data_IF_427531932810
#
_entry.id   IF_427531932810
#
_cell.length_a   1.000
_cell.length_b   1.000
_cell.length_c   1.000
_cell.angle_alpha   90.00
_cell.angle_beta   90.00
_cell.angle_gamma   90.00
#
_symmetry.space_group_name_H-M   'P 1'
#
loop_
_entity.id
_entity.type
_entity.pdbx_description
1 polymer ?
#
# COMPACT_ATOMS: atom_id res chain seq x y z
N UNK A 1 10.96 2.35 -7.66
CA UNK A 1 9.62 2.03 -7.25
C UNK A 1 9.26 3.33 -6.69
N UNK A 2 8.36 3.88 -6.96
CA UNK A 2 7.84 5.52 -6.72
C UNK A 2 7.05 5.98 -5.51
N UNK A 3 7.69 7.10 -5.14
CA UNK A 3 7.53 7.20 -3.84
C UNK A 3 6.03 7.73 -3.60
N UNK A 4 5.24 8.70 -5.03
CA UNK A 4 4.12 9.41 -5.15
C UNK A 4 2.91 7.95 -5.30
N UNK A 5 2.81 6.77 -5.27
CA UNK A 5 1.94 6.14 -5.45
C UNK A 5 1.33 5.50 -4.29
N UNK A 6 1.70 5.75 -3.21
CA UNK A 6 1.14 5.34 -2.12
C UNK A 6 -0.13 6.78 -1.40
N UNK A 7 0.14 8.02 -1.91
CA UNK A 7 -1.02 8.93 -1.78
C UNK A 7 -2.17 8.60 -2.34
N UNK A 8 -2.13 8.04 -3.39
CA UNK A 8 -3.29 7.95 -4.34
C UNK A 8 -4.34 6.24 -3.60
N UNK A 9 -3.66 5.71 -3.12
CA UNK A 9 -4.39 4.67 -2.54
C UNK A 9 -4.56 4.83 -1.24
N UNK A 10 -3.84 5.54 -0.29
CA UNK A 10 -4.84 6.47 0.90
C UNK A 10 -5.86 7.26 0.38
N UNK A 11 -5.76 8.19 -0.64
CA UNK A 11 -7.21 8.56 -1.09
C UNK A 11 -8.04 7.75 -1.23
N UNK A 12 -7.74 6.71 -2.22
CA UNK A 12 -8.46 5.43 -2.79
C UNK A 12 -9.37 5.32 -1.42
N UNK A 13 -8.66 4.35 -0.71
CA UNK A 13 -9.87 3.96 0.66
C UNK A 13 -10.48 5.03 1.69
N UNK A 14 -9.58 6.06 1.32
CA UNK A 14 -10.96 7.48 2.40
C UNK A 14 -11.98 7.44 1.35
N UNK A 15 -11.76 7.66 0.14
CA UNK A 15 -12.98 8.38 -0.74
C UNK A 15 -13.90 7.16 -1.08
N UNK A 16 -13.48 5.78 -1.69
CA UNK A 16 -13.91 4.79 -1.98
C UNK A 16 -15.11 3.93 -0.91
N UNK A 17 -14.13 4.11 0.27
CA UNK A 17 -14.22 3.14 1.35
C UNK A 17 -13.69 1.84 1.30
N UNK A 18 -13.67 0.88 2.32
CA UNK A 18 -12.66 0.04 2.28
C UNK A 18 -12.72 -1.12 1.19
N UNK A 19 -13.91 -1.79 0.55
CA UNK A 19 -14.17 -2.43 -0.57
C UNK A 19 -13.65 -1.85 -1.79
N UNK A 20 -14.36 -0.98 -2.64
CA UNK A 20 -13.96 -0.40 -3.50
C UNK A 20 -12.98 0.61 -3.64
N UNK A 21 -11.95 0.72 -2.80
CA UNK A 21 -10.75 1.56 -2.34
C UNK A 21 -9.64 0.08 -2.39
N UNK A 22 -9.92 -0.85 -1.82
CA UNK A 22 -9.45 -2.06 -1.70
C UNK A 22 -9.33 -2.30 -3.19
N UNK A 23 -10.50 -2.82 -4.25
CA UNK A 23 -9.84 -3.18 -5.58
C UNK A 23 -9.58 -2.05 -6.57
N UNK A 24 -9.67 -0.87 -6.17
CA UNK A 24 -8.78 0.36 -7.09
C UNK A 24 -7.51 0.58 -7.10
N UNK A 25 -7.06 0.24 -5.60
CA UNK A 25 -5.80 0.12 -5.31
C UNK A 25 -4.76 -1.13 -5.73
N UNK A 26 -5.41 -2.06 -5.14
CA UNK A 26 -5.01 -3.38 -5.72
C UNK A 26 -5.03 -3.48 -7.50
N UNK A 27 -5.74 -3.17 -7.99
CA UNK A 27 -5.85 -3.47 -9.37
C UNK A 27 -4.86 -2.56 -10.48
N UNK A 28 -5.11 -1.19 -9.58
CA UNK A 28 -4.18 -0.10 -10.56
C UNK A 28 -3.23 -0.52 -10.07
N UNK A 29 -2.27 -1.12 -9.10
CA UNK A 29 -1.04 -1.58 -8.76
C UNK A 29 -0.37 -2.65 -9.73
N UNK A 30 -1.21 -3.23 -9.30
CA UNK A 30 -1.33 -4.64 -10.96
C UNK A 30 -1.06 -4.44 -12.15
N UNK A 31 -1.43 -3.38 -12.80
CA UNK A 31 -1.82 -3.20 -13.96
C UNK A 31 -0.03 -2.55 -14.04
N UNK A 32 0.10 -1.65 -13.23
CA UNK A 32 1.30 -0.87 -12.62
C UNK A 32 2.37 -1.94 -13.18
N UNK A 33 2.53 -3.14 -12.38
CA UNK A 33 3.72 -3.59 -12.85
C UNK A 33 3.87 -4.48 -13.54
N UNK A 34 2.68 -4.91 -14.19
CA UNK A 34 2.34 -5.51 -15.30
C UNK A 34 2.98 -4.76 -16.65
N UNK A 35 2.93 -3.82 -16.36
CA UNK A 35 3.22 -3.00 -17.52
C UNK A 35 4.47 -2.17 -17.56
N UNK A 36 5.17 -2.64 -16.44
CA UNK A 36 6.83 -1.99 -15.94
C UNK A 36 7.30 -3.03 -16.62
N UNK A 37 7.11 -4.33 -16.54
CA UNK A 37 8.34 -5.50 -16.37
C UNK A 37 8.08 -6.32 -15.23
N UNK A 38 7.68 -5.50 -14.03
CA UNK A 38 8.14 -6.27 -13.00
C UNK A 38 6.66 -7.14 -13.12
N UNK A 39 6.36 -8.70 -13.73
CA UNK A 39 5.33 -9.29 -13.76
C UNK A 39 5.13 -9.92 -12.53
N UNK A 40 6.01 -10.74 -11.93
CA UNK A 40 6.28 -11.68 -10.75
C UNK A 40 5.93 -10.95 -9.48
N UNK A 41 6.05 -9.40 -9.84
CA UNK A 41 5.29 -8.52 -8.61
C UNK A 41 4.15 -8.38 -8.54
N UNK A 42 3.42 -8.31 -9.77
CA UNK A 42 2.28 -8.20 -10.11
C UNK A 42 1.09 -8.68 -9.34
N UNK A 43 1.30 -10.12 -8.82
CA UNK A 43 -0.30 -10.82 -7.73
C UNK A 43 0.14 -10.39 -6.59
N UNK A 44 1.50 -10.56 -5.81
CA UNK A 44 1.96 -9.93 -4.16
C UNK A 44 1.77 -8.81 -4.14
N UNK A 45 1.61 -7.83 -5.31
CA UNK A 45 1.42 -6.50 -5.30
C UNK A 45 -0.01 -6.02 -5.37
N UNK A 46 -0.87 -6.86 -6.01
CA UNK A 46 -2.15 -6.75 -5.70
C UNK A 46 -2.74 -6.72 -4.13
N UNK A 47 -2.26 -8.08 -3.78
CA UNK A 47 -3.02 -8.96 -2.87
C UNK A 47 -2.21 -7.70 -1.45
N UNK A 48 -0.92 -7.30 -1.58
CA UNK A 48 -0.67 -6.39 -0.40
C UNK A 48 -1.23 -4.66 -0.76
N UNK A 49 -1.61 -4.38 -1.49
CA UNK A 49 -2.09 -2.84 -1.60
C UNK A 49 -3.79 -2.88 -1.44
N UNK A 50 -3.84 -4.08 -1.96
CA UNK A 50 -5.94 -4.33 -1.93
C UNK A 50 -6.14 -5.07 -0.68
N UNK A 51 -5.01 -5.14 0.29
CA UNK A 51 -5.15 -5.34 2.35
C UNK A 51 -4.88 -4.05 2.86
N UNK A 52 -3.70 -3.55 2.25
CA UNK A 52 -3.26 -2.19 2.89
C UNK A 52 -4.64 -0.87 2.73
N UNK A 53 -5.08 -0.79 1.61
CA UNK A 53 -6.21 -0.05 1.14
C UNK A 53 -7.28 -0.40 2.47
N UNK A 54 -7.89 -1.46 1.88
CA UNK A 54 -8.88 -2.39 3.27
C UNK A 54 -9.06 -2.12 4.46
N UNK A 55 -7.54 -2.32 5.03
CA UNK A 55 -7.08 -1.95 6.58
C UNK A 55 -7.38 -0.32 6.86
N UNK A 56 -6.82 0.19 5.58
CA UNK A 56 -7.01 1.88 6.16
C UNK A 56 -8.45 2.24 5.80
N UNK A 57 -9.07 1.76 4.66
CA UNK A 57 -11.01 2.03 4.27
C UNK A 57 -11.68 1.75 6.06
N UNK A 58 -11.41 0.63 6.33
CA UNK A 58 -11.73 -0.70 7.84
C UNK A 58 -11.91 0.10 8.74
N UNK A 59 -10.60 0.87 8.89
CA UNK A 59 -10.60 1.98 10.56
C UNK A 59 -11.11 2.75 10.36
N UNK A 60 -10.97 3.49 9.27
CA UNK A 60 -11.55 4.94 8.64
C UNK A 60 -12.89 4.62 8.83
N UNK A 61 -13.80 3.79 8.31
CA UNK A 61 -15.08 3.79 8.57
C UNK A 61 -15.80 3.26 9.91
N UNK A 62 -15.13 2.54 10.50
CA UNK A 62 -15.00 2.01 12.34
C UNK A 62 -15.05 3.46 12.96
N UNK A 63 -13.68 4.52 13.04
CA UNK A 63 -13.91 5.76 13.70
C UNK A 63 -14.64 6.82 12.87
N UNK A 64 -15.59 6.93 11.91
CA UNK A 64 -16.06 7.60 11.13
C UNK A 64 -15.77 9.02 10.65
N UNK A 65 -14.02 8.34 9.94
CA UNK A 65 -13.52 9.07 9.21
C UNK A 65 -12.66 10.32 10.19
N UNK A 66 -12.72 10.21 11.63
CA UNK A 66 -12.20 11.48 12.53
C UNK A 66 -11.11 11.35 12.45
N UNK A 67 -10.39 10.36 12.07
CA UNK A 67 -8.53 10.84 12.29
C UNK A 67 -8.17 9.63 11.38
N UNK A 68 -7.03 10.52 10.47
CA UNK A 68 -6.68 9.81 9.28
C UNK A 68 -5.45 9.24 9.86
N UNK A 69 -4.63 8.93 10.30
CA UNK A 69 -3.21 8.89 10.95
C UNK A 69 -3.45 7.64 11.15
N UNK A 70 -3.98 7.27 12.29
CA UNK A 70 -4.11 5.68 12.46
C UNK A 70 -4.57 4.73 11.48
N UNK A 71 -5.16 5.07 10.81
CA UNK A 71 -5.30 4.04 9.70
C UNK A 71 -4.40 3.84 8.36
N UNK A 72 -3.58 5.29 8.39
CA UNK A 72 -2.45 4.79 7.25
C UNK A 72 -1.50 4.32 8.28
N UNK A 73 -0.83 4.68 9.42
CA UNK A 73 0.09 4.15 9.91
C UNK A 73 -0.14 2.20 10.02
N UNK A 74 -1.23 1.92 10.77
CA UNK A 74 -1.68 0.92 10.63
C UNK A 74 -1.35 -0.14 9.29
N UNK A 75 -1.72 0.42 8.06
CA UNK A 75 -1.64 -0.15 6.84
C UNK A 75 -0.26 0.18 6.32
N UNK A 76 0.60 1.41 6.13
CA UNK A 76 1.68 1.09 6.23
C UNK A 76 2.66 0.25 6.99
N UNK A 77 2.82 0.49 7.86
CA UNK A 77 3.59 -0.82 8.99
C UNK A 77 2.82 -2.12 8.39
N UNK A 78 1.45 -2.62 7.92
CA UNK A 78 1.64 -3.94 7.24
C UNK A 78 2.48 -3.69 5.68
N UNK A 79 2.00 -2.72 5.03
CA UNK A 79 2.49 -3.19 4.13
C UNK A 79 4.13 -3.23 3.44
N UNK A 80 4.63 -2.38 4.77
CA UNK A 80 6.08 -2.42 5.25
C UNK A 80 6.50 -3.96 5.00
N UNK A 81 6.34 -4.81 6.08
CA UNK A 81 6.41 -5.99 6.06
C UNK A 81 5.94 -6.49 5.47
N UNK A 82 4.57 -6.66 4.76
CA UNK A 82 4.31 -7.96 3.55
C UNK A 82 5.37 -7.57 2.48
N UNK A 83 5.08 -6.78 1.96
CA UNK A 83 6.54 -6.55 0.77
C UNK A 83 7.87 -6.75 1.36
N UNK A 84 8.75 -6.80 2.35
CA UNK A 84 9.24 -7.62 2.93
C UNK A 84 9.63 -8.99 3.05
N UNK A 85 8.39 -9.81 3.71
CA UNK A 85 8.11 -11.14 3.00
C UNK A 85 7.68 -11.23 1.72
N UNK A 86 7.54 -11.22 1.10
CA UNK A 86 6.93 -11.33 -0.10
C UNK A 86 8.52 -11.00 -1.25
N UNK A 87 9.43 -10.05 -1.13
CA UNK A 87 10.64 -10.12 -1.57
C UNK A 87 11.08 -10.96 -1.27
N UNK A 88 11.68 -11.62 0.05
CA UNK A 88 12.22 -13.03 0.63
C UNK A 88 11.66 -14.27 -0.18
N UNK A 89 10.05 -14.28 -0.29
CA UNK A 89 9.25 -15.36 -1.06
C UNK A 89 9.82 -15.61 -2.52
N UNK A 90 10.14 -13.95 -3.39
CA UNK A 90 11.06 -13.97 -4.60
C UNK A 90 12.43 -14.49 -4.65
N UNK A 91 12.90 -13.72 -3.84
CA UNK A 91 14.46 -14.15 -3.55
C UNK A 91 14.48 -15.63 -3.50
N UNK A 92 14.11 -16.06 -2.50
CA UNK A 92 13.87 -17.80 -2.50
C UNK A 92 13.49 -18.51 -3.66
N UNK A 93 12.22 -18.36 -4.18
CA UNK A 93 11.68 -19.53 -4.79
C UNK A 93 11.29 -18.93 -6.68
N UNK A 94 11.65 -17.61 -6.85
CA UNK A 94 11.34 -16.94 -8.39
C UNK A 94 13.05 -17.02 -8.99
N UNK A 95 13.93 -16.14 -8.11
CA UNK A 95 14.89 -15.53 -8.72
C UNK A 95 16.33 -16.18 -8.55
N UNK A 96 16.55 -17.38 -7.59
CA UNK A 96 17.56 -18.24 -7.50
C UNK A 96 18.71 -16.90 -6.44
N UNK A 97 18.25 -15.66 -6.19
CA UNK A 97 19.38 -14.69 -5.51
C UNK A 97 19.64 -15.26 -3.95
N UNK A 98 18.89 -16.26 -3.10
CA UNK A 98 19.48 -17.13 -2.42
C UNK A 98 19.15 -18.32 -1.93
N UNK A 99 20.12 -19.28 -1.91
CA UNK A 99 19.03 -20.90 -1.54
C UNK A 99 19.31 -21.57 -0.58
N UNK A 100 18.78 -20.14 0.41
CA UNK A 100 18.98 -20.17 1.90
C UNK A 100 17.77 -19.27 2.29
N UNK A 101 16.89 -19.54 3.31
CA UNK A 101 16.22 -18.86 3.80
C UNK A 101 16.18 -17.57 4.71
N UNK A 102 17.19 -17.66 5.15
CA UNK A 102 17.77 -16.44 6.07
C UNK A 102 18.58 -15.47 5.43
N UNK A 103 19.49 -16.15 3.82
CA UNK A 103 19.79 -15.18 2.69
C UNK A 103 18.65 -14.38 2.07
N UNK A 104 17.50 -14.89 1.72
CA UNK A 104 16.55 -14.65 1.11
C UNK A 104 15.95 -13.50 1.94
N UNK A 105 16.02 -13.58 3.13
CA UNK A 105 15.17 -12.58 3.89
C UNK A 105 16.39 -11.31 3.98
N UNK A 106 17.61 -11.55 4.32
CA UNK A 106 18.96 -10.24 4.09
C UNK A 106 18.82 -9.93 2.47
N UNK A 107 18.51 -10.46 1.86
CA UNK A 107 17.85 -9.53 -0.07
C UNK A 107 17.22 -9.00 0.31
N UNK A 108 15.97 -9.50 0.85
CA UNK A 108 14.92 -8.22 1.12
C UNK A 108 14.68 -7.15 1.88
N UNK A 109 15.50 -7.35 2.56
CA UNK A 109 15.61 -6.30 4.19
C UNK A 109 15.98 -5.15 3.30
N UNK A 110 16.74 -5.10 2.29
CA UNK A 110 17.29 -3.35 1.96
C UNK A 110 16.38 -2.99 1.28
N UNK A 111 15.19 -3.49 1.08
CA UNK A 111 13.79 -2.84 0.59
C UNK A 111 13.03 -2.06 1.78
N UNK A 112 13.40 -2.36 3.02
CA UNK A 112 12.24 -1.75 4.08
C UNK A 112 12.78 -0.18 4.39
N UNK A 113 13.92 0.19 4.27
CA UNK A 113 14.18 1.35 4.28
C UNK A 113 13.27 2.32 3.28
N UNK A 114 13.60 1.81 2.12
CA UNK A 114 12.76 2.59 0.79
C UNK A 114 11.34 2.51 1.02
N UNK A 115 10.77 1.47 2.05
CA UNK A 115 9.34 0.99 1.98
C UNK A 115 8.62 2.26 2.88
N UNK A 116 9.62 2.40 4.40
CA UNK A 116 9.32 3.07 5.14
C UNK A 116 9.27 4.50 5.31
N UNK A 117 10.24 5.06 4.28
CA UNK A 117 10.15 6.32 3.53
C UNK A 117 8.89 6.26 2.59
N UNK A 118 8.96 5.39 1.54
CA UNK A 118 7.39 5.58 1.09
C UNK A 118 6.33 5.76 1.84
N UNK A 119 6.04 5.05 3.07
CA UNK A 119 5.18 5.40 3.83
C UNK A 119 4.76 6.72 4.19
N UNK A 120 5.84 6.62 4.93
CA UNK A 120 5.93 7.94 5.51
C UNK A 120 5.87 8.87 4.75
N UNK A 121 6.48 9.29 4.09
CA UNK A 121 6.37 11.06 2.79
C UNK A 121 4.71 10.26 2.23
N UNK A 122 3.79 9.36 1.51
CA UNK A 122 2.69 8.56 1.67
C UNK A 122 1.70 9.48 2.67
N UNK A 123 1.85 9.41 3.75
CA UNK A 123 0.85 9.87 4.84
C UNK A 123 0.98 11.20 4.89
N UNK A 124 2.93 12.49 5.28
CA UNK A 124 2.67 13.63 4.80
C UNK A 124 1.72 14.33 3.38
N UNK A 125 1.74 13.67 3.02
CA UNK A 125 0.97 14.54 1.63
C UNK A 125 -0.51 13.78 2.03
N UNK A 126 -0.92 12.44 1.76
CA UNK A 126 -2.59 12.18 1.92
C UNK A 126 -2.93 12.83 3.11
N UNK A 127 -2.56 13.03 4.51
CA UNK A 127 -3.57 13.54 5.70
C UNK A 127 -4.26 15.09 5.21
N UNK A 128 -3.47 15.70 4.83
CA UNK A 128 -3.88 17.55 3.97
C UNK A 128 -4.97 16.91 2.73
N UNK A 129 -4.87 16.41 2.31
CA UNK A 129 -5.27 15.66 0.78
C UNK A 129 -6.84 14.75 1.13
N UNK A 130 -6.53 14.00 2.30
CA UNK A 130 -8.51 13.08 2.46
C UNK A 130 -8.86 14.38 3.40
N UNK A 131 -8.48 15.16 4.02
CA UNK A 131 -9.43 15.98 4.73
C UNK A 131 -9.88 16.79 3.82
N UNK A 132 -9.11 17.53 2.60
CA UNK A 132 -9.83 18.34 1.72
C UNK A 132 -10.87 17.86 0.90
N UNK A 133 -10.70 16.57 0.43
CA UNK A 133 -11.16 15.72 -0.50
C UNK A 133 -12.58 15.43 0.32
N UNK A 134 -12.56 14.81 1.35
CA UNK A 134 -13.61 14.07 2.19
C UNK A 134 -14.34 15.68 2.86
N UNK A 135 -14.36 16.80 2.36
CA UNK A 135 -15.31 17.87 2.80
C UNK A 135 -15.50 18.39 1.53
N UNK A 136 -14.99 18.15 0.34
CA UNK A 136 -15.80 17.70 -1.18
C UNK A 136 -16.69 16.76 -1.40
N UNK A 137 -16.55 15.39 -1.50
CA UNK A 137 -17.24 14.73 -1.34
C UNK A 137 -18.47 14.92 -0.48
N UNK A 138 -18.90 15.43 0.94
CA UNK A 138 -20.05 15.35 1.58
C UNK A 138 -21.04 16.60 1.05
N UNK A 139 -20.46 17.65 -0.09
CA UNK A 139 -20.73 18.81 -0.70
C UNK A 139 -21.58 18.61 -2.00
N UNK A 140 -20.96 17.33 -2.49
CA UNK A 140 -21.39 17.18 -3.85
C UNK A 140 -22.29 15.93 -4.00
N UNK A 141 -22.23 15.21 -2.61
CA UNK A 141 -23.05 13.91 -2.69
C UNK A 141 -24.48 14.25 -1.53
N UNK A 142 -24.55 15.16 -0.90
CA UNK A 142 -25.30 15.48 -0.26
C UNK A 142 -25.82 16.60 -0.95
#
# INVERSE_FOLDING_TARGET
MFILEIVWFFIAAALLGKKRGALASGIGMALVDLYSGYIIWAPFTFIIKALMAYIAGAILEYNHRKSYLVPFLISGIFMVVAYFLSGAIIAFLFTGSSNTIIGALVYSAKDIIGNILQVGVGIVIALPLSKILYKQENKVFN
#
